data_IF_666169019185
#
_entry.id   IF_666169019185
#
_cell.length_a   1.000
_cell.length_b   1.000
_cell.length_c   1.000
_cell.angle_alpha   90.00
_cell.angle_beta   90.00
_cell.angle_gamma   90.00
#
_symmetry.space_group_name_H-M   'P 1'
#
loop_
_entity.id
_entity.type
_entity.pdbx_description
1 polymer ?
#
# COMPACT_ATOMS: atom_id res chain seq x y z
N UNK A 1 -10.09 11.10 -9.40
CA UNK A 1 -9.84 12.01 -8.11
C UNK A 1 -9.64 10.60 -6.70
N UNK A 2 -8.02 10.52 -6.53
CA UNK A 2 -7.63 9.52 -5.09
C UNK A 2 -8.67 10.43 -3.83
N UNK A 3 -9.69 8.95 -3.34
CA UNK A 3 -10.10 9.22 -2.62
C UNK A 3 -9.48 9.89 -1.45
N UNK A 4 -9.63 11.02 -0.89
CA UNK A 4 -9.01 11.73 0.53
C UNK A 4 -9.93 10.76 1.61
N UNK A 5 -9.44 9.76 2.62
CA UNK A 5 -9.26 9.29 3.54
C UNK A 5 -9.76 10.08 5.11
N UNK A 6 -10.30 10.03 5.33
CA UNK A 6 -10.80 10.10 6.93
C UNK A 6 -9.86 9.79 8.01
N UNK A 7 -9.69 10.16 9.26
CA UNK A 7 -8.66 9.07 10.54
C UNK A 7 -9.77 8.39 11.00
N UNK A 8 -11.23 8.39 10.94
CA UNK A 8 -12.30 7.37 11.33
C UNK A 8 -12.30 6.50 10.02
N UNK A 9 -11.93 6.87 8.79
CA UNK A 9 -12.16 5.69 7.64
C UNK A 9 -11.31 4.74 8.32
N UNK A 10 -9.90 4.99 8.08
CA UNK A 10 -8.53 3.81 8.16
C UNK A 10 -8.70 3.86 9.70
N UNK A 11 -9.44 3.57 10.65
CA UNK A 11 -9.64 2.93 11.52
C UNK A 11 -10.53 1.70 11.12
N UNK A 12 -11.43 1.66 10.13
CA UNK A 12 -12.23 0.90 9.65
C UNK A 12 -11.72 -0.14 8.44
N UNK A 13 -10.90 0.66 8.12
CA UNK A 13 -10.33 0.38 6.27
C UNK A 13 -9.18 -0.07 6.66
N UNK A 14 -8.46 0.24 6.99
CA UNK A 14 -6.65 0.19 7.13
C UNK A 14 -6.09 -1.17 6.46
N UNK A 15 -6.59 -1.80 6.08
CA UNK A 15 -6.25 -2.84 5.17
C UNK A 15 -6.15 -2.58 3.58
N UNK A 16 -7.49 -2.32 3.22
CA UNK A 16 -8.07 -1.36 2.41
C UNK A 16 -7.07 -0.05 1.92
N UNK A 17 -7.11 0.44 2.53
CA UNK A 17 -6.07 1.30 3.08
C UNK A 17 -4.39 1.00 2.36
N UNK A 18 -4.24 0.32 2.91
CA UNK A 18 -2.42 -0.18 2.38
C UNK A 18 -2.85 -0.92 1.15
N UNK A 19 -3.86 -1.68 1.01
CA UNK A 19 -3.59 -2.22 -0.38
C UNK A 19 -3.33 -1.43 -1.55
N UNK A 20 -4.70 -0.17 -1.74
CA UNK A 20 -4.55 0.83 -1.99
C UNK A 20 -3.43 1.43 -2.18
N UNK A 21 -2.73 1.74 -1.29
CA UNK A 21 -1.52 2.33 -1.06
C UNK A 21 -0.33 1.18 -1.62
N UNK A 22 -0.19 0.11 -2.11
CA UNK A 22 0.53 -0.56 -2.68
C UNK A 22 0.30 -0.72 -3.99
N UNK A 23 -0.87 -0.59 -4.44
CA UNK A 23 -1.46 -0.54 -5.88
C UNK A 23 -1.45 0.32 -7.03
N UNK A 24 -2.23 1.25 -6.18
CA UNK A 24 -2.82 3.13 -7.09
C UNK A 24 -1.32 3.94 -6.15
N UNK A 25 -0.73 3.52 -5.49
CA UNK A 25 0.15 4.47 -5.05
C UNK A 25 -0.26 5.31 -3.47
N UNK A 26 0.41 6.40 -3.23
CA UNK A 26 0.26 6.79 -1.99
C UNK A 26 -1.13 7.72 -1.72
N UNK A 27 -1.33 7.00 -0.60
CA UNK A 27 -2.66 7.35 0.15
C UNK A 27 -3.18 8.83 0.79
N UNK A 28 -3.74 9.76 1.02
CA UNK A 28 -4.26 11.15 1.46
C UNK A 28 -5.22 10.76 2.71
N UNK A 29 -4.59 11.25 4.04
CA UNK A 29 -5.78 11.30 4.87
C UNK A 29 -5.69 12.43 5.72
N UNK A 30 -6.80 13.15 6.22
CA UNK A 30 -7.30 14.29 6.64
C UNK A 30 -7.48 13.67 7.81
N UNK A 31 -6.94 14.52 8.89
CA UNK A 31 -7.54 15.01 10.17
C UNK A 31 -8.11 15.66 10.93
N UNK A 32 -8.33 16.09 12.56
CA UNK A 32 -8.54 17.46 13.14
C UNK A 32 -6.63 18.38 12.56
N UNK A 33 -5.96 17.76 12.86
CA UNK A 33 -4.31 18.15 12.88
C UNK A 33 -3.88 18.42 11.57
N UNK A 34 -4.23 17.49 10.51
CA UNK A 34 -3.67 18.06 8.93
C UNK A 34 -3.79 17.22 8.18
N UNK A 35 -2.94 16.76 6.93
CA UNK A 35 -2.85 16.01 5.69
C UNK A 35 -1.97 15.44 5.91
N UNK A 36 -2.12 13.78 6.15
CA UNK A 36 -0.55 12.90 6.11
C UNK A 36 -0.72 12.37 4.78
N UNK A 37 0.14 11.66 4.19
CA UNK A 37 0.55 10.98 3.31
C UNK A 37 1.02 9.72 3.52
N UNK A 38 0.53 8.62 3.45
CA UNK A 38 0.82 6.85 3.44
C UNK A 38 0.87 7.17 2.39
N UNK A 39 2.69 6.43 2.51
CA UNK A 39 3.39 5.48 0.96
C UNK A 39 3.77 4.44 1.29
N UNK A 40 3.64 3.25 0.72
CA UNK A 40 4.24 2.06 0.72
C UNK A 40 6.09 2.81 0.22
N UNK A 41 6.97 2.59 1.15
CA UNK A 41 8.51 2.30 0.77
C UNK A 41 8.80 0.78 0.39
N UNK A 42 9.17 0.56 -0.56
CA UNK A 42 9.64 -0.35 -1.41
C UNK A 42 11.12 -1.14 -0.70
N UNK A 43 10.73 -2.66 -0.02
CA UNK A 43 11.58 -2.76 0.52
C UNK A 43 12.80 -3.57 -0.33
N UNK A 44 13.67 -2.69 -0.98
CA UNK A 44 14.38 -3.96 -2.23
C UNK A 44 14.92 -4.93 -1.60
N UNK A 45 15.20 -5.21 -0.29
CA UNK A 45 15.79 -6.25 0.49
C UNK A 45 15.13 -7.84 0.29
N UNK A 46 13.96 -7.45 0.47
CA UNK A 46 12.83 -8.58 -0.31
C UNK A 46 12.99 -8.68 -1.93
N UNK A 47 13.09 -10.29 -2.19
CA UNK A 47 13.00 -10.27 -3.47
C UNK A 47 11.50 -10.39 -4.20
N UNK A 48 11.80 -9.38 -5.06
CA UNK A 48 10.65 -9.10 -6.13
C UNK A 48 9.87 -10.48 -6.40
N UNK A 49 8.52 -9.91 -6.25
CA UNK A 49 6.92 -11.15 -6.21
C UNK A 49 7.52 -11.65 -7.41
N UNK A 50 7.59 -11.18 -8.28
CA UNK A 50 8.60 -11.53 -9.85
C UNK A 50 9.31 -12.56 -9.44
N UNK A 51 10.52 -12.32 -8.62
CA UNK A 51 11.82 -13.25 -9.14
C UNK A 51 11.45 -14.32 -8.51
N UNK A 52 10.56 -14.45 -7.16
CA UNK A 52 10.21 -15.53 -5.73
C UNK A 52 9.03 -16.34 -6.86
N UNK A 53 8.44 -15.46 -7.74
CA UNK A 53 7.82 -16.18 -9.03
C UNK A 53 8.55 -17.69 -10.38
N UNK A 54 9.56 -16.60 -10.07
CA UNK A 54 10.49 -17.17 -11.21
C UNK A 54 11.07 -18.46 -10.34
N UNK A 55 11.22 -18.46 -9.11
CA UNK A 55 12.34 -19.26 -8.14
C UNK A 55 11.34 -20.81 -8.34
N UNK A 56 9.72 -20.67 -8.10
CA UNK A 56 8.80 -21.80 -7.88
C UNK A 56 8.60 -22.07 -9.80
N UNK A 57 8.83 -22.02 -10.60
CA UNK A 57 8.56 -21.85 -11.88
C UNK A 57 9.07 -23.36 -12.30
N UNK A 58 8.10 -24.49 -12.11
CA UNK A 58 8.50 -25.82 -12.64
C UNK A 58 9.63 -26.19 -13.88
N UNK A 59 10.70 -26.42 -13.34
CA UNK A 59 11.82 -26.82 -14.31
C UNK A 59 11.66 -28.49 -15.13
N UNK A 60 10.48 -27.51 -16.34
CA UNK A 60 9.92 -28.91 -16.90
C UNK A 60 8.95 -28.62 -18.60
#
# INVERSE_FOLDING_TARGET
>A
MNPVWTAKDLERNLARVLEQARTVGPQRIRDETGIYVLKIEDDFNKPDAAESLLKLRPKG
#
